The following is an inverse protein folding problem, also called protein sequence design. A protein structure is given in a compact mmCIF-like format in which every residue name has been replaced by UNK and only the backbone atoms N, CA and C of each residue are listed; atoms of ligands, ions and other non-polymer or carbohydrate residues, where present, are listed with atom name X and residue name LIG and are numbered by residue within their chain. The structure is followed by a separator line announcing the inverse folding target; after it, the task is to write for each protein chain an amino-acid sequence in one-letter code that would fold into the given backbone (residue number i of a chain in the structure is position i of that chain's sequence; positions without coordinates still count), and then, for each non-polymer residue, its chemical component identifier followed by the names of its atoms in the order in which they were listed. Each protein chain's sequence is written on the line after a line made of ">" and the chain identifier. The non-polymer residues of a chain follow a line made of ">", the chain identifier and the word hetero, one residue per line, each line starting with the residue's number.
data_IF_100294113123
#
_entry.id   IF_100294113123
#
_cell.length_a   1.000
_cell.length_b   1.000
_cell.length_c   1.000
_cell.angle_alpha   90.00
_cell.angle_beta   90.00
_cell.angle_gamma   90.00
#
_symmetry.space_group_name_H-M   'P 1'
#
loop_
_entity.id
_entity.type
_entity.pdbx_description
1 polymer ?
#
# COMPACT_ATOMS: atom_id res chain seq x y z
N UNK A 1 12.94 -11.08 14.25
CA UNK A 1 11.42 -10.60 14.45
C UNK A 1 11.23 -11.06 16.03
N UNK A 2 11.51 -10.31 17.00
CA UNK A 2 10.93 -11.22 18.02
C UNK A 2 9.13 -11.36 18.58
N UNK A 3 8.47 -12.19 19.44
CA UNK A 3 7.70 -12.35 19.68
C UNK A 3 6.37 -11.40 19.89
N UNK A 4 7.13 -10.29 20.72
CA UNK A 4 6.44 -9.30 21.40
C UNK A 4 6.24 -8.08 19.63
N UNK A 5 7.41 -7.81 19.43
CA UNK A 5 7.35 -7.32 17.93
C UNK A 5 6.04 -7.82 17.29
N UNK A 6 6.26 -9.19 16.90
CA UNK A 6 5.13 -9.69 16.11
C UNK A 6 4.00 -9.80 16.47
N UNK A 7 3.56 -9.45 17.75
CA UNK A 7 2.32 -9.24 18.16
C UNK A 7 1.57 -7.61 17.90
N UNK A 8 2.53 -7.06 18.66
CA UNK A 8 2.49 -5.78 18.12
C UNK A 8 2.29 -5.24 16.28
N UNK A 9 3.02 -6.20 15.72
CA UNK A 9 2.64 -5.99 13.85
C UNK A 9 1.40 -6.24 14.11
N UNK A 10 0.92 -7.84 14.41
CA UNK A 10 -0.39 -8.25 14.32
C UNK A 10 -1.57 -6.85 14.62
N UNK A 11 -1.43 -6.37 15.93
CA UNK A 11 -2.33 -5.66 16.28
C UNK A 11 -2.97 -4.44 15.68
N UNK A 12 -1.11 -3.89 15.03
CA UNK A 12 -1.27 -2.78 13.93
C UNK A 12 -1.56 -3.07 12.60
N UNK A 13 -1.81 -4.40 12.41
CA UNK A 13 -2.05 -4.53 11.15
C UNK A 13 -3.51 -4.66 11.54
N UNK A 14 -4.49 -5.66 12.23
CA UNK A 14 -5.46 -5.54 12.49
C UNK A 14 -6.33 -3.99 12.53
N UNK A 15 -5.69 -3.10 13.26
CA UNK A 15 -6.37 -1.68 13.27
C UNK A 15 -5.94 -0.80 12.45
N UNK A 16 -4.79 -1.42 11.37
CA UNK A 16 -4.71 -0.41 10.03
C UNK A 16 -5.64 -0.78 9.21
N UNK A 17 -6.26 -1.96 8.67
CA UNK A 17 -7.12 -2.60 8.50
C UNK A 17 -8.67 -2.33 8.71
N UNK A 18 -9.12 -1.92 10.27
CA UNK A 18 -10.42 -1.53 10.92
C UNK A 18 -10.26 -0.08 9.95
N UNK A 19 -9.31 1.25 10.48
CA UNK A 19 -9.17 2.19 9.92
C UNK A 19 -9.65 2.26 8.53
N UNK A 20 -8.43 1.81 7.94
CA UNK A 20 -8.87 2.02 5.71
C UNK A 20 -10.32 1.13 6.02
N UNK A 21 -10.48 0.63 6.46
CA UNK A 21 -12.04 -0.57 6.08
C UNK A 21 -13.30 0.60 6.29
N UNK A 22 -12.51 1.44 7.93
CA UNK A 22 -14.01 2.31 8.00
C UNK A 22 -14.15 3.53 7.53
N UNK A 23 -12.66 4.17 7.22
CA UNK A 23 -12.55 5.41 6.10
C UNK A 23 -12.91 5.46 4.25
N UNK A 24 -12.63 3.86 4.27
CA UNK A 24 -12.85 4.14 2.72
C UNK A 24 -11.35 3.96 2.23
N UNK A 25 -10.25 4.13 2.90
CA UNK A 25 -9.29 4.77 2.16
C UNK A 25 -8.17 3.72 2.19
N UNK A 26 -7.06 3.47 1.16
CA UNK A 26 -6.29 2.56 0.89
C UNK A 26 -4.96 2.05 2.15
N UNK A 27 -5.78 0.44 2.41
CA UNK A 27 -4.63 -0.21 3.39
C UNK A 27 -3.38 0.71 3.05
N UNK A 28 -2.82 0.85 2.45
CA UNK A 28 -1.40 0.77 2.17
C UNK A 28 -0.48 2.48 3.06
N UNK A 29 -1.77 3.18 3.12
CA UNK A 29 -1.12 4.63 3.63
C UNK A 29 -1.27 4.48 5.23
N UNK A 30 -1.98 3.80 6.10
CA UNK A 30 -1.09 3.44 7.44
C UNK A 30 0.06 2.74 7.36
N UNK A 31 -0.54 1.32 6.64
CA UNK A 31 0.65 0.12 6.91
C UNK A 31 1.71 0.11 6.57
N UNK A 32 1.89 0.82 5.36
CA UNK A 32 3.02 1.01 5.34
C UNK A 32 4.41 1.71 6.42
N UNK A 33 4.38 2.87 6.41
CA UNK A 33 4.50 3.93 7.85
C UNK A 33 5.16 3.04 8.89
N UNK A 34 3.46 2.74 9.20
CA UNK A 34 3.55 1.91 10.74
C UNK A 34 4.52 0.53 10.66
N UNK A 35 4.47 -0.19 9.47
CA UNK A 35 5.42 -1.31 9.78
C UNK A 35 7.31 -0.34 9.31
N UNK A 36 7.20 0.28 8.65
CA UNK A 36 8.49 0.90 8.52
C UNK A 36 8.63 1.56 9.94
N UNK A 37 8.40 2.18 10.22
CA UNK A 37 8.66 2.96 11.73
C UNK A 37 8.80 1.32 12.81
N UNK A 38 8.59 0.73 12.92
CA UNK A 38 8.65 -0.14 13.88
C UNK A 38 10.02 -1.70 13.67
N UNK A 39 9.87 -1.97 11.78
CA UNK A 39 11.05 -3.19 11.45
C UNK A 39 11.96 -2.62 10.79
N UNK A 40 12.18 -0.99 10.56
CA UNK A 40 12.82 -0.63 9.40
C UNK A 40 12.37 -0.40 8.20
N UNK A 41 12.46 0.59 7.54
CA UNK A 41 12.34 1.58 5.92
C UNK A 41 12.30 0.07 5.15
N UNK A 42 12.96 -0.83 4.81
CA UNK A 42 12.81 -1.44 3.44
C UNK A 42 12.17 -2.78 4.14
N UNK A 43 12.14 -3.26 5.22
CA UNK A 43 11.77 -4.84 6.16
C UNK A 43 10.34 -4.08 5.93
N UNK A 44 9.75 -2.80 6.36
CA UNK A 44 8.41 -2.91 6.79
C UNK A 44 7.81 -2.40 5.32
N UNK A 45 8.47 -1.88 4.83
CA UNK A 45 7.78 -1.75 2.59
C UNK A 45 7.58 -3.22 2.47
N UNK A 46 8.32 -3.92 2.45
CA UNK A 46 8.80 -5.47 2.37
C UNK A 46 7.81 -6.34 2.48
N UNK A 47 7.13 -6.59 4.23
CA UNK A 47 5.91 -6.84 5.08
C UNK A 47 5.01 -6.33 4.49
N UNK A 48 4.95 -5.37 4.44
CA UNK A 48 3.68 -4.24 3.58
C UNK A 48 3.23 -5.01 2.34
N UNK A 49 4.33 -4.95 1.50
CA UNK A 49 3.68 -5.48 0.40
C UNK A 49 3.47 -7.02 0.40
N UNK A 50 3.55 -7.61 1.03
CA UNK A 50 3.15 -9.27 1.15
C UNK A 50 2.09 -9.22 1.76
N UNK A 51 1.23 -8.39 2.70
CA UNK A 51 0.47 -8.19 3.41
C UNK A 51 -0.65 -7.79 2.68
N UNK A 52 -0.74 -6.83 1.97
CA UNK A 52 -0.67 -6.10 0.79
C UNK A 52 -1.84 -7.19 -0.37
N UNK A 53 -0.31 -7.97 -0.85
CA UNK A 53 -0.64 -8.67 -1.71
C UNK A 53 -1.68 -9.55 -1.55
N UNK A 54 -1.85 -10.21 -0.22
CA UNK A 54 -3.14 -11.20 0.55
C UNK A 54 -3.98 -10.41 0.46
N UNK A 55 -4.29 -9.44 1.14
CA UNK A 55 -5.43 -9.03 1.03
C UNK A 55 -6.23 -7.96 -0.56
N UNK A 56 -5.30 -7.96 -0.93
CA UNK A 56 -5.59 -7.85 -2.93
C UNK A 56 -6.26 -8.96 -3.55
N UNK A 57 -5.92 -10.74 -2.81
CA UNK A 57 -5.79 -11.43 -3.36
C UNK A 57 -7.88 -11.62 -2.81
N UNK A 58 -8.06 -11.14 -1.59
CA UNK A 58 -9.27 -11.42 -0.87
C UNK A 58 -10.20 -10.57 -1.86
N UNK A 59 -9.91 -9.03 -2.21
CA UNK A 59 -10.72 -8.37 -3.08
C UNK A 59 -11.07 -8.95 -4.58
N UNK A 60 -9.55 -9.74 -5.13
CA UNK A 60 -10.22 -10.06 -6.06
C UNK A 60 -11.26 -11.48 -6.31
N UNK A 61 -11.13 -12.15 -5.14
CA UNK A 61 -12.05 -13.45 -5.07
C UNK A 61 -13.51 -12.38 -4.71
N UNK A 62 -13.75 -11.78 -3.83
CA UNK A 62 -14.92 -11.09 -3.72
C UNK A 62 -15.25 -9.90 -5.27
N UNK A 63 -14.51 -9.32 -6.18
CA UNK A 63 -14.79 -8.83 -6.97
C UNK A 63 -14.73 -9.66 -8.26
N UNK A 64 -14.82 -11.09 -7.98
CA UNK A 64 -13.95 -11.66 -9.48
C UNK A 64 -15.30 -12.13 -10.21
N UNK A 65 -16.38 -11.56 -10.62
CA UNK A 65 -17.38 -11.44 -11.35
C UNK A 65 -17.33 -9.94 -12.47
N UNK A 66 -16.51 -9.73 -11.61
CA UNK A 66 -16.40 -7.54 -12.36
C UNK A 66 -14.80 -7.47 -12.67
N UNK A 67 -14.32 -8.52 -13.32
CA UNK A 67 -12.64 -8.02 -13.47
C UNK A 67 -12.63 -7.29 -14.51
N UNK A 68 -12.16 -6.57 -14.99
CA UNK A 68 -12.00 -5.96 -16.05
C UNK A 68 -10.33 -6.31 -16.45
N UNK A 69 -10.43 -7.60 -16.92
CA UNK A 69 -8.72 -7.63 -17.08
C UNK A 69 -8.66 -7.41 -18.49
N UNK A 70 -9.06 -7.25 -19.97
CA UNK A 70 -9.02 -6.71 -21.04
C UNK A 70 -8.64 -5.23 -21.05
N UNK A 71 -9.33 -4.82 -20.12
CA UNK A 71 -9.73 -3.14 -20.29
C UNK A 71 -8.57 -2.51 -19.27
N UNK A 72 -8.33 -3.54 -18.13
CA UNK A 72 -6.76 -2.88 -17.18
C UNK A 72 -5.48 -3.76 -17.88
N UNK A 73 -5.36 -4.03 -19.20
CA UNK A 73 -3.94 -5.17 -19.14
C UNK A 73 -3.12 -4.23 -19.59
N UNK A 74 -2.76 -3.16 -20.04
CA UNK A 74 -2.41 -2.18 -20.38
C UNK A 74 -1.70 -1.33 -18.58
N UNK A 75 -2.72 -1.53 -17.63
CA UNK A 75 -2.34 -0.54 -16.95
C UNK A 75 -1.44 -1.52 -15.88
N UNK A 76 -2.32 -3.00 -15.43
CA UNK A 76 -1.39 -3.33 -14.92
C UNK A 76 -0.41 -4.05 -15.60
N UNK A 77 0.38 -4.44 -16.57
CA UNK A 77 1.75 -4.46 -17.03
C UNK A 77 2.56 -3.40 -16.63
N UNK A 78 2.34 -1.84 -16.99
CA UNK A 78 2.91 -0.87 -16.59
C UNK A 78 3.14 -0.41 -15.26
N UNK A 79 1.97 -0.97 -13.86
CA UNK A 79 1.58 -1.37 -12.85
C UNK A 79 3.24 -2.31 -12.22
N UNK A 80 3.12 -3.29 -13.04
CA UNK A 80 4.26 -4.18 -13.15
C UNK A 80 5.63 -4.00 -12.91
N UNK A 81 5.69 -3.44 -14.76
CA UNK A 81 6.85 -2.79 -15.06
C UNK A 81 7.60 -2.26 -14.08
N UNK A 82 6.29 -0.91 -13.31
CA UNK A 82 7.05 0.49 -12.50
C UNK A 82 7.67 -0.34 -10.95
N UNK A 83 6.28 -1.18 -10.89
CA UNK A 83 6.93 -1.83 -9.44
C UNK A 83 8.11 -2.81 -9.42
N UNK A 84 8.41 -3.63 -10.67
CA UNK A 84 9.76 -4.14 -10.71
C UNK A 84 10.99 -3.07 -10.57
N UNK A 85 10.90 -2.04 -11.47
CA UNK A 85 12.00 -1.17 -11.23
C UNK A 85 12.03 -0.37 -9.99
N UNK A 86 10.82 0.08 -9.26
CA UNK A 86 11.11 0.57 -7.97
C UNK A 86 11.54 0.24 -6.82
N UNK A 87 11.05 -1.38 -6.87
CA UNK A 87 11.33 -2.68 -6.33
C UNK A 87 13.21 -2.90 -5.58
N UNK A 88 13.59 -2.85 -7.07
CA UNK A 88 15.05 -3.04 -7.56
C UNK A 88 16.01 -2.05 -6.77
N UNK A 89 15.44 -0.50 -6.96
CA UNK A 89 15.70 0.73 -6.59
C UNK A 89 16.05 0.43 -4.90
N UNK A 90 14.73 -0.07 -4.54
CA UNK A 90 14.65 0.08 -3.16
C UNK A 90 16.20 -0.64 -2.83
N UNK A 91 15.74 -1.87 -2.52
CA UNK A 91 17.33 -2.83 -2.55
C UNK A 91 18.38 -2.00 -3.18
N UNK A 92 18.44 -1.22 -3.18
CA UNK A 92 19.83 -1.06 -3.72
C UNK A 92 19.82 0.72 -2.58
N UNK A 93 19.28 1.11 -2.41
CA UNK A 93 18.88 2.21 -1.74
C UNK A 93 19.26 2.36 -0.38
N UNK A 94 19.99 3.16 0.15
CA UNK A 94 19.95 4.01 1.97
C UNK A 94 18.34 3.34 2.03
N UNK A 95 18.41 3.10 3.77
CA UNK A 95 17.57 3.51 4.30
C UNK A 95 16.97 4.55 4.74
N UNK A 96 17.78 5.16 4.68
CA UNK A 96 17.53 6.68 4.48
C UNK A 96 16.61 7.16 3.04
N UNK A 97 17.19 6.72 2.35
CA UNK A 97 16.64 7.45 0.93
C UNK A 97 15.60 6.68 0.92
N UNK A 98 14.95 5.48 1.50
CA UNK A 98 14.01 4.59 1.26
C UNK A 98 12.86 5.54 2.46
N UNK A 99 13.35 5.87 3.22
CA UNK A 99 12.81 6.64 4.53
C UNK A 99 12.04 8.06 3.91
N UNK A 100 13.03 8.80 3.11
CA UNK A 100 12.28 10.00 2.89
C UNK A 100 11.77 9.81 1.48
N UNK A 101 10.95 8.91 0.85
CA UNK A 101 10.45 8.41 -0.33
C UNK A 101 9.47 7.99 0.50
N UNK A 102 8.79 7.24 1.37
CA UNK A 102 7.57 7.22 2.18
C UNK A 102 7.88 7.99 2.95
N UNK A 103 7.75 9.16 3.12
CA UNK A 103 7.68 10.44 3.86
C UNK A 103 6.81 10.75 2.71
N UNK A 104 7.89 11.23 1.77
CA UNK A 104 7.42 12.43 0.40
C UNK A 104 6.43 12.07 -0.60
N UNK A 105 6.51 10.66 -0.36
CA UNK A 105 4.81 10.05 -0.99
C UNK A 105 3.70 9.81 -0.17
N UNK A 106 3.83 10.08 1.37
CA UNK A 106 2.80 10.45 2.02
C UNK A 106 2.72 11.87 1.86
N UNK A 107 3.19 12.81 2.16
CA UNK A 107 2.52 14.27 2.58
C UNK A 107 2.34 14.09 1.24
N UNK A 108 2.80 13.86 -0.43
CA UNK A 108 2.62 13.90 -1.78
C UNK A 108 0.88 13.44 -1.63
N UNK A 109 0.39 11.94 -1.28
CA UNK A 109 -0.92 11.50 -1.29
C UNK A 109 -2.03 12.41 -0.81
N UNK A 110 -1.27 13.06 0.40
CA UNK A 110 -2.57 14.06 1.02
C UNK A 110 -2.97 15.07 0.25
N UNK A 111 -1.13 15.82 -0.14
CA UNK A 111 -1.54 17.14 -1.06
C UNK A 111 -1.96 16.70 -2.24
N UNK A 112 -2.10 15.72 -2.59
CA UNK A 112 -2.87 15.02 -4.13
C UNK A 112 -4.04 15.36 -4.20
N UNK A 113 -4.72 14.72 -2.74
CA UNK A 113 -6.56 13.98 -1.95
C UNK A 113 -6.69 15.36 -1.90
N UNK A 114 -6.36 16.54 -1.44
CA UNK A 114 -6.65 18.45 -0.82
C UNK A 114 -6.91 18.97 -2.70
N UNK A 115 -5.79 18.49 -3.57
CA UNK A 115 -6.04 19.39 -4.93
C UNK A 115 -6.69 19.25 -5.95
N UNK A 116 -7.92 17.87 -5.18
CA UNK A 116 -8.15 16.96 -6.47
C UNK A 116 -7.51 16.90 -7.72
N UNK A 117 -6.55 16.22 -7.94
CA UNK A 117 -5.45 15.73 -9.28
C UNK A 117 -6.47 14.70 -10.20
N UNK A 118 -7.45 14.75 -9.46
CA UNK A 118 -8.58 13.42 -10.46
C UNK A 118 -8.51 13.74 -11.69
N UNK A 119 -8.18 14.92 -12.23
CA UNK A 119 -8.58 15.11 -13.57
C UNK A 119 -7.63 15.21 -14.79
N UNK A 120 -6.58 14.41 -14.66
CA UNK A 120 -5.50 13.87 -15.54
C UNK A 120 -5.88 13.59 -16.62
N UNK A 121 -5.57 14.26 -18.00
CA UNK A 121 -5.78 13.85 -18.75
C UNK A 121 -5.16 12.17 -19.53
N UNK A 122 -6.70 11.80 -19.92
CA UNK A 122 -6.73 10.43 -20.92
C UNK A 122 -5.06 9.47 -21.18
N UNK A 123 -4.10 10.62 -21.73
CA UNK A 123 -2.76 10.91 -22.52
C UNK A 123 -1.59 10.77 -21.79
N UNK A 124 -1.87 10.59 -20.19
CA UNK A 124 -0.86 10.65 -19.46
C UNK A 124 -1.27 9.17 -18.40
N UNK A 125 -2.72 8.17 -19.28
CA UNK A 125 -2.58 7.18 -17.41
C UNK A 125 -1.92 6.06 -17.78
N UNK A 126 -1.09 5.57 -18.81
CA UNK A 126 0.03 4.65 -19.33
C UNK A 126 1.24 5.05 -18.10
N UNK A 127 1.73 6.99 -18.17
CA UNK A 127 2.55 7.36 -17.46
C UNK A 127 2.41 6.81 -15.87
N UNK A 128 1.20 7.74 -15.65
CA UNK A 128 0.43 7.36 -14.55
C UNK A 128 0.55 5.57 -13.64
N UNK A 129 0.37 4.78 -14.93
CA UNK A 129 0.51 3.71 -14.03
C UNK A 129 1.77 2.97 -14.09
N UNK A 130 2.95 3.42 -14.77
CA UNK A 130 4.29 3.12 -14.57
C UNK A 130 4.87 4.01 -12.80
N UNK A 131 4.52 5.15 -13.22
CA UNK A 131 4.68 5.98 -12.17
C UNK A 131 4.30 5.86 -10.78
N UNK A 132 3.03 4.79 -10.51
CA UNK A 132 2.38 4.46 -9.58
C UNK A 132 2.79 3.04 -9.35
N UNK A 133 3.38 2.63 -10.02
CA UNK A 133 3.89 1.24 -9.96
C UNK A 133 5.63 1.31 -8.96
N UNK A 134 6.20 2.35 -9.72
CA UNK A 134 7.31 2.59 -9.41
C UNK A 134 7.37 3.41 -8.27
N UNK A 135 6.52 4.03 -7.73
CA UNK A 135 6.79 4.85 -6.36
C UNK A 135 6.05 3.70 -5.09
N UNK A 136 5.38 2.43 -5.77
CA UNK A 136 5.20 2.00 -4.77
C UNK A 136 5.80 0.77 -4.59
N UNK A 137 6.54 0.37 -5.82
CA UNK A 137 7.56 -0.56 -5.39
C UNK A 137 8.89 0.55 -4.72
N UNK A 138 9.18 1.60 -4.33
CA UNK A 138 10.05 2.18 -3.79
C UNK A 138 9.77 2.51 -2.48
N UNK A 139 8.61 3.29 -1.99
CA UNK A 139 7.99 3.50 -0.83
C UNK A 139 6.91 3.15 -0.17
N UNK A 140 6.44 1.81 -0.97
CA UNK A 140 5.52 0.90 -0.33
C UNK A 140 3.99 1.54 -0.68
N UNK A 141 3.99 2.75 -1.18
CA UNK A 141 2.54 3.31 -1.33
C UNK A 141 2.40 3.79 -3.20
N UNK A 142 1.57 3.94 -4.00
CA UNK A 142 1.38 4.67 -4.81
C UNK A 142 0.45 5.91 -4.83
N UNK A 143 0.28 6.24 -3.56
CA UNK A 143 -0.82 7.28 -3.20
C UNK A 143 -1.97 7.21 -3.99
N UNK A 144 -2.57 8.39 -5.16
CA UNK A 144 -4.07 8.85 -5.95
C UNK A 144 -3.47 8.45 -7.89
N UNK A 145 -2.26 8.21 -7.45
CA UNK A 145 -1.55 7.70 -9.01
C UNK A 145 -2.35 6.62 -9.60
N UNK A 146 -2.36 5.35 -9.08
CA UNK A 146 -3.38 4.16 -9.77
C UNK A 146 -4.14 4.79 -9.71
N UNK A 147 -5.64 5.02 -8.84
CA UNK A 147 -6.93 5.96 -9.32
C UNK A 147 -6.98 6.51 -9.98
N UNK A 148 -5.65 7.44 -10.25
CA UNK A 148 -5.97 8.35 -11.04
C UNK A 148 -5.88 7.26 -12.96
N UNK A 149 -5.09 6.61 -13.40
CA UNK A 149 -4.83 6.06 -14.23
C UNK A 149 -5.90 5.29 -14.67
N UNK A 150 -6.63 4.90 -13.58
CA UNK A 150 -7.59 3.26 -13.85
C UNK A 150 -8.90 4.36 -14.72
N UNK A 151 -9.19 5.69 -13.42
CA UNK A 151 -10.61 6.18 -14.15
C UNK A 151 -10.63 6.66 -15.66
N UNK A 152 -9.34 6.61 -16.08
CA UNK A 152 -9.31 6.84 -17.70
C UNK A 152 -9.83 5.82 -18.42
N UNK A 153 -9.65 4.68 -18.04
CA UNK A 153 -10.87 3.23 -18.23
C UNK A 153 -12.38 3.50 -18.21
N UNK A 154 -12.93 4.35 -18.02
CA UNK A 154 -14.09 4.79 -17.74
C UNK A 154 -14.94 3.49 -17.73
N UNK A 155 -14.39 2.85 -16.74
CA UNK A 155 -15.40 1.81 -15.66
C UNK A 155 -16.27 2.41 -14.49
N UNK A 156 -17.30 1.47 -14.61
CA UNK A 156 -17.79 1.72 -13.59
C UNK A 156 -17.87 1.39 -12.22
N UNK A 157 -18.25 1.63 -11.13
CA UNK A 157 -17.70 1.45 -9.93
C UNK A 157 -17.45 0.29 -9.92
N UNK A 158 -17.98 -1.22 -9.93
CA UNK A 158 -17.40 -2.32 -9.81
C UNK A 158 -16.41 -2.54 -10.10
N UNK A 159 -16.42 -2.41 -11.72
CA UNK A 159 -15.36 -2.34 -12.52
C UNK A 159 -13.99 -2.29 -12.39
N UNK A 160 -14.22 -0.45 -11.57
CA UNK A 160 -13.29 0.01 -11.20
C UNK A 160 -12.38 -0.38 -10.19
N UNK A 161 -13.32 -0.90 -9.00
CA UNK A 161 -12.70 -1.58 -7.71
C UNK A 161 -11.96 -2.98 -8.32
N UNK A 162 -12.33 -3.82 -8.57
CA UNK A 162 -11.99 -4.73 -9.57
C UNK A 162 -11.08 -4.55 -10.23
N UNK A 163 -10.17 -3.65 -11.33
CA UNK A 163 -9.09 -3.34 -11.64
C UNK A 163 -8.12 -2.77 -11.04
N UNK A 164 -8.71 -1.96 -10.13
CA UNK A 164 -8.05 -1.27 -9.20
C UNK A 164 -6.84 -2.92 -8.07
N UNK A 165 -7.88 -3.64 -7.54
CA UNK A 165 -7.61 -4.76 -6.98
C UNK A 165 -6.55 -5.96 -8.14
N UNK A 166 -6.85 -6.18 -9.08
CA UNK A 166 -5.99 -7.04 -10.04
C UNK A 166 -4.74 -6.00 -10.07
N UNK A 167 -4.45 -4.71 -10.63
CA UNK A 167 -3.46 -3.88 -10.52
C UNK A 167 -2.57 -3.86 -9.20
N UNK A 168 -3.26 -3.56 -7.92
CA UNK A 168 -2.84 -3.70 -6.88
C UNK A 168 -2.16 -5.03 -6.75
N UNK A 169 -2.85 -5.90 -6.74
CA UNK A 169 -1.97 -7.50 -6.47
C UNK A 169 -0.59 -7.27 -7.65
N UNK A 170 -1.32 -7.77 -8.81
CA UNK A 170 -0.02 -8.01 -9.88
C UNK A 170 1.20 -6.90 -9.09
N UNK A 171 1.05 -5.73 -8.91
CA UNK A 171 2.19 -5.04 -8.38
C UNK A 171 2.84 -5.30 -6.85
N UNK A 172 2.01 -5.77 -6.29
CA UNK A 172 2.56 -6.10 -4.69
C UNK A 172 3.26 -7.63 -4.85
N UNK A 173 2.38 -8.35 -5.63
CA UNK A 173 3.06 -9.51 -5.84
C UNK A 173 4.40 -9.51 -6.13
N UNK A 174 4.28 -8.59 -7.53
CA UNK A 174 6.24 -7.96 -7.98
C UNK A 174 7.02 -7.54 -6.78
N UNK A 175 6.56 -7.13 -6.02
CA UNK A 175 7.53 -6.10 -5.16
C UNK A 175 7.68 -7.53 -3.85
N UNK A 176 6.93 -8.21 -3.65
CA UNK A 176 6.70 -9.18 -3.03
C UNK A 176 8.48 -10.13 -3.25
N UNK A 177 7.87 -10.87 -4.57
CA UNK A 177 8.70 -11.69 -5.21
C UNK A 177 10.23 -10.79 -5.35
N UNK A 178 11.03 -9.62 -5.54
CA UNK A 178 11.91 -9.34 -5.33
C UNK A 178 12.48 -9.09 -4.32
N UNK A 179 11.42 -8.30 -3.18
CA UNK A 179 11.87 -8.35 -2.11
C UNK A 179 12.35 -9.97 -0.80
N UNK A 180 11.56 -10.73 -1.42
CA UNK A 180 11.98 -12.16 -1.11
C UNK A 180 13.44 -12.56 -1.47
N UNK A 181 13.33 -12.67 -2.68
CA UNK A 181 14.77 -13.23 -3.19
C UNK A 181 15.86 -11.61 -2.90
N UNK A 182 15.95 -10.69 -2.30
CA UNK A 182 17.04 -9.95 -1.63
C UNK A 182 16.90 -9.98 -0.26
N UNK A 183 15.84 -11.18 0.26
CA UNK A 183 16.14 -11.34 1.81
C UNK A 183 15.86 -10.57 2.96
N UNK A 184 14.79 -9.66 2.40
CA UNK A 184 14.06 -8.83 3.11
C UNK A 184 12.97 -9.26 3.47
N UNK A 185 12.51 -9.95 3.14
CA UNK A 185 11.61 -11.41 3.89
C UNK A 185 12.02 -12.50 4.28
N UNK A 186 12.49 -12.65 5.46
CA UNK A 186 12.86 -13.47 6.62
C UNK A 186 11.73 -14.50 6.61
N UNK A 187 11.86 -16.13 7.07
CA UNK A 187 10.29 -16.67 7.50
C UNK A 187 9.75 -15.97 8.61
N UNK A 188 9.95 -15.47 9.73
CA UNK A 188 9.54 -14.76 10.38
C UNK A 188 8.13 -13.67 9.96
N UNK A 189 8.99 -13.03 8.89
CA UNK A 189 7.98 -12.00 7.84
C UNK A 189 6.35 -12.62 7.29
N UNK A 190 6.98 -14.28 6.61
CA UNK A 190 6.44 -15.02 5.90
C UNK A 190 4.89 -15.77 7.24
N UNK A 191 5.83 -15.78 8.32
CA UNK A 191 4.87 -16.01 9.24
C UNK A 191 3.84 -15.39 9.97
N UNK A 192 4.22 -14.21 10.59
CA UNK A 192 3.21 -13.05 10.69
C UNK A 192 2.42 -12.74 9.45
N UNK A 193 2.82 -12.94 8.64
CA UNK A 193 1.83 -12.12 6.97
C UNK A 193 0.49 -13.30 7.20
N UNK A 194 1.06 -14.96 7.20
CA UNK A 194 0.10 -15.88 7.38
C UNK A 194 -0.78 -15.93 8.49
N UNK A 195 -0.25 -15.43 9.89
CA UNK A 195 -1.02 -14.89 11.17
C UNK A 195 -2.21 -13.80 10.92
N UNK A 196 -1.48 -12.92 10.12
CA UNK A 196 -2.07 -11.59 9.87
C UNK A 196 -3.52 -11.61 8.82
N UNK A 197 -3.40 -12.92 8.25
CA UNK A 197 -4.65 -13.02 6.90
C UNK A 197 -6.14 -13.18 7.92
N UNK A 198 -6.07 -13.50 8.92
CA UNK A 198 -7.77 -13.42 9.56
C UNK A 198 -7.91 -12.51 10.23
N UNK A 199 -6.51 -12.02 10.86
CA UNK A 199 -6.54 -10.66 11.21
C UNK A 199 -7.22 -9.39 10.63
N UNK A 200 -6.90 -9.42 9.06
CA UNK A 200 -6.76 -8.77 7.72
C UNK A 200 -8.57 -8.94 7.59
N UNK A 201 -8.70 -10.04 8.08
CA UNK A 201 -10.52 -10.43 7.54
C UNK A 201 -10.84 -9.41 8.25
N UNK A 202 -10.97 -9.86 9.43
CA UNK A 202 -11.66 -9.36 10.85
C UNK A 202 -11.95 -8.18 10.71
N UNK A 203 -10.47 -7.47 10.75
CA UNK A 203 -9.97 -5.72 10.79
C UNK A 203 -11.13 -4.97 9.34
N UNK A 204 -11.50 -5.80 7.63
CA UNK A 204 -12.07 -5.05 6.86
C UNK A 204 -13.58 -5.64 7.91
N UNK A 205 -13.96 -6.59 7.85
CA UNK A 205 -15.00 -6.38 8.12
C UNK A 205 -15.78 -5.36 9.50
N UNK A 206 -14.83 -6.05 10.74
CA UNK A 206 -15.21 -4.65 11.77
C UNK A 206 -15.37 -3.20 11.47
N UNK A 207 -14.54 -2.63 10.44
CA UNK A 207 -14.02 -1.21 9.78
C UNK A 207 -15.22 -1.18 8.70
N UNK A 208 -15.78 -2.56 7.87
CA UNK A 208 -17.35 -1.87 7.29
C UNK A 208 -18.24 -1.30 7.95
N UNK A 209 -18.73 -2.20 9.39
CA UNK A 209 -19.41 -1.77 10.45
C UNK A 209 -19.42 -0.71 11.01
N UNK A 210 -18.43 -0.10 10.88
CA UNK A 210 -17.99 1.46 11.42
C UNK A 210 -18.58 2.49 11.16
N UNK A 211 -19.17 3.63 11.55
CA UNK A 211 -19.58 4.75 10.51
C UNK A 211 -18.56 5.17 10.00
N UNK A 212 -18.86 5.96 8.67
CA UNK A 212 -17.38 6.47 7.81
C UNK A 212 -17.16 7.82 8.47
N UNK A 213 -18.18 8.55 9.06
CA UNK A 213 -17.28 9.80 9.88
C UNK A 213 -16.38 9.48 10.70
N UNK A 214 -16.88 8.81 11.56
CA UNK A 214 -15.63 8.17 13.06
C UNK A 214 -14.51 7.47 12.26
N UNK A 215 -14.51 7.03 11.42
CA UNK A 215 -13.11 6.32 10.85
C UNK A 215 -12.45 7.47 10.13
N UNK A 216 -12.72 8.72 9.37
CA UNK A 216 -11.88 9.68 9.34
C UNK A 216 -11.24 10.30 9.80
N UNK A 217 -12.08 10.23 11.24
CA UNK A 217 -11.59 11.12 12.26
C UNK A 217 -9.77 9.98 13.29
N UNK A 218 -10.22 9.15 13.58
CA UNK A 218 -9.77 7.98 13.69
C UNK A 218 -8.36 8.08 12.17
N UNK A 219 -8.64 7.71 11.47
CA UNK A 219 -7.35 7.54 10.62
C UNK A 219 -6.94 9.11 10.68
N UNK A 220 -7.52 10.43 10.24
CA UNK A 220 -6.34 11.08 10.39
C UNK A 220 -5.32 11.32 11.97
N UNK A 221 -6.11 11.03 13.24
CA UNK A 221 -5.55 10.97 14.61
C UNK A 221 -3.86 9.75 13.81
N UNK A 222 -4.06 8.82 13.94
CA UNK A 222 -3.50 7.91 13.72
C UNK A 222 -2.74 7.85 12.56
N UNK A 223 -2.80 8.31 11.70
CA UNK A 223 -1.88 9.05 10.33
C UNK A 223 -0.92 10.47 10.89
N UNK A 224 -1.39 11.13 11.54
CA UNK A 224 -0.51 12.14 12.17
C UNK A 224 0.43 11.75 13.31
N UNK A 225 0.16 10.77 13.80
CA UNK A 225 0.63 10.22 15.34
C UNK A 225 2.01 9.02 14.96
N UNK A 226 1.36 8.34 13.63
CA UNK A 226 2.57 7.65 12.59
C UNK A 226 3.54 8.33 11.90
N UNK A 227 3.18 9.73 11.60
CA UNK A 227 4.18 10.39 10.49
C UNK A 227 4.61 11.00 11.06
N UNK A 228 4.50 11.73 12.70
CA UNK A 228 5.23 12.54 13.83
C UNK A 228 6.20 11.72 14.15
N UNK A 229 6.09 10.00 14.64
CA UNK A 229 6.72 8.98 15.04
C UNK A 229 7.92 8.63 13.91
N UNK A 230 7.46 9.01 12.66
CA UNK A 230 8.52 8.56 11.25
C UNK A 230 9.31 9.78 11.28
N UNK A 231 8.54 11.25 11.31
CA UNK A 231 9.52 12.39 11.56
C UNK A 231 11.02 12.21 12.37
N UNK A 232 10.45 11.78 13.60
CA UNK A 232 11.19 11.73 14.84
C UNK A 232 12.80 10.50 14.20
N UNK A 233 11.96 9.78 13.67
CA UNK A 233 12.64 8.51 13.30
C UNK A 233 14.02 9.39 11.75
N UNK A 234 13.34 10.00 11.04
CA UNK A 234 13.77 10.40 9.92
C UNK A 234 14.93 11.71 10.89
N UNK A 235 14.66 12.29 11.90
CA UNK A 235 15.81 13.35 12.52
C UNK A 235 16.65 12.47 13.09
N UNK A 236 16.54 11.23 14.01
CA UNK A 236 17.70 10.62 14.53
C UNK A 236 18.79 10.04 13.24
N UNK A 237 18.15 9.53 11.90
CA UNK A 237 19.07 9.16 10.78
C UNK A 237 20.03 9.77 10.44
N UNK A 238 19.57 11.40 10.48
CA UNK A 238 19.87 12.61 10.08
C UNK A 238 21.60 12.96 10.84
N UNK A 239 21.04 12.81 12.17
CA UNK A 239 21.99 13.94 12.87
C UNK A 239 22.12 12.43 13.91
#
# INVERSE_FOLDING_TARGET
>A
MDILTALIVLALVYVSFVISASAGLGGSLLMVPTLALFLGSKEGVALAALLLAGNNVMKIVAYRRTLPFRAAAVIIVLVVVGAAVGSMLLVNASDLAVTIAVVSMFIGSVVAERFEIRRMRARFAPLLAFVSGASSGFSGTSGPLKGAAIRNLDLDRRHFVGAASLASFAGDATKTAIFADADLLGRTSVVVALAAVPLMALGTWTGSTINSRSGERTFAILFWTVMAGYSVRLFVLLF
#
